data_IF_315625734498
#
_entry.id   IF_315625734498
#
_cell.length_a   1.000
_cell.length_b   1.000
_cell.length_c   1.000
_cell.angle_alpha   90.00
_cell.angle_beta   90.00
_cell.angle_gamma   90.00
#
_symmetry.space_group_name_H-M   'P 1'
#
loop_
_entity.id
_entity.type
_entity.pdbx_description
1 polymer ?
#
# COMPACT_ATOMS: atom_id res chain seq x y z
N UNK A 1 -24.49 -0.96 -5.56
CA UNK A 1 -25.08 0.02 -4.13
C UNK A 1 -23.63 0.95 -3.43
N UNK A 2 -23.98 2.33 -3.47
CA UNK A 2 -22.64 3.17 -3.38
C UNK A 2 -22.93 3.80 -1.98
N UNK A 3 -22.55 2.77 -0.75
CA UNK A 3 -21.91 4.11 1.16
C UNK A 3 -20.80 4.07 0.55
N UNK A 4 -20.97 5.59 0.45
CA UNK A 4 -19.22 6.12 1.17
C UNK A 4 -19.49 7.26 2.01
N UNK A 5 -20.16 6.80 2.81
CA UNK A 5 -19.98 7.09 3.97
C UNK A 5 -18.47 8.90 3.92
N UNK A 6 -19.16 9.72 3.64
CA UNK A 6 -18.03 10.99 4.04
C UNK A 6 -17.45 11.04 5.16
N UNK A 7 -16.66 10.43 5.80
CA UNK A 7 -16.68 10.70 7.40
C UNK A 7 -15.80 11.70 6.85
N UNK A 8 -15.54 13.12 7.64
CA UNK A 8 -14.79 14.27 7.26
C UNK A 8 -13.61 13.27 9.00
N UNK A 9 -12.34 13.14 7.57
CA UNK A 9 -11.15 12.42 8.73
C UNK A 9 -10.17 13.82 8.71
N UNK A 10 -9.84 14.55 9.61
CA UNK A 10 -8.96 15.39 9.97
C UNK A 10 -7.64 14.27 9.32
N UNK A 11 -7.00 15.38 8.32
CA UNK A 11 -5.65 14.20 8.21
C UNK A 11 -5.03 15.45 8.57
N UNK A 12 -3.70 15.08 8.87
CA UNK A 12 -2.49 15.68 9.52
C UNK A 12 -1.75 15.85 8.25
N UNK A 13 -1.94 15.51 6.84
CA UNK A 13 -1.56 16.12 5.35
C UNK A 13 -2.12 17.18 4.68
N UNK A 14 -2.20 18.33 5.70
CA UNK A 14 -3.11 19.05 5.06
C UNK A 14 -1.79 20.14 4.40
N UNK A 15 -0.25 19.90 3.75
CA UNK A 15 0.11 20.89 3.26
C UNK A 15 1.06 19.86 2.21
N UNK A 16 0.80 20.68 0.87
CA UNK A 16 1.75 20.10 -0.27
C UNK A 16 3.04 19.59 -0.15
N UNK A 17 3.94 20.57 0.52
CA UNK A 17 5.01 19.61 0.84
C UNK A 17 5.13 18.60 1.92
N UNK A 18 4.30 18.19 2.61
CA UNK A 18 4.31 17.05 3.30
C UNK A 18 3.86 15.68 3.04
N UNK A 19 2.78 15.97 1.73
CA UNK A 19 2.44 15.44 0.96
C UNK A 19 3.47 14.97 -0.31
N UNK A 20 4.20 16.36 -1.10
CA UNK A 20 5.47 15.46 -1.70
C UNK A 20 6.17 14.61 -0.96
N UNK A 21 7.05 15.01 0.25
CA UNK A 21 7.72 14.13 1.37
C UNK A 21 7.42 12.90 1.45
N UNK A 22 6.12 12.77 1.28
CA UNK A 22 5.55 11.16 1.57
C UNK A 22 5.27 10.81 0.43
N UNK A 23 5.28 11.13 -0.66
CA UNK A 23 5.36 10.47 -1.73
C UNK A 23 6.56 10.37 -1.88
N UNK A 24 7.96 11.04 -1.88
CA UNK A 24 9.00 10.52 -2.19
C UNK A 24 9.67 9.62 -0.96
N UNK A 25 9.11 9.80 0.25
CA UNK A 25 8.89 8.26 0.86
C UNK A 25 8.49 7.26 0.27
N UNK A 26 7.77 6.85 -0.67
CA UNK A 26 6.91 5.68 -0.73
C UNK A 26 7.42 5.41 -1.92
N UNK A 27 8.51 6.54 -2.92
CA UNK A 27 8.85 5.87 -4.41
C UNK A 27 10.81 5.40 -3.76
N UNK A 28 11.10 6.07 -2.87
CA UNK A 28 12.30 5.25 -2.19
C UNK A 28 11.93 4.64 -1.80
N UNK A 29 11.36 4.24 -0.77
CA UNK A 29 11.15 3.37 0.15
C UNK A 29 10.04 2.12 0.68
N UNK A 30 9.08 2.50 -0.53
CA UNK A 30 7.85 2.05 -0.48
C UNK A 30 7.42 0.66 -1.28
N UNK A 31 6.28 -0.17 -1.27
CA UNK A 31 5.97 -0.74 -1.62
C UNK A 31 4.27 -0.95 -1.88
N UNK A 32 3.92 -0.66 -3.08
CA UNK A 32 2.56 -1.19 -3.69
C UNK A 32 1.84 -1.87 -3.90
N UNK A 33 1.19 -2.36 -3.76
CA UNK A 33 0.65 -3.72 -4.43
C UNK A 33 -0.83 -4.43 -4.12
N UNK A 34 -1.36 -5.36 -4.85
CA UNK A 34 -2.61 -5.71 -4.26
C UNK A 34 -2.10 -7.19 -3.78
N UNK A 35 -2.22 -7.14 -2.21
CA UNK A 35 -1.81 -8.44 -1.66
C UNK A 35 -3.34 -9.84 -1.85
N UNK A 36 -2.56 -10.76 -2.07
CA UNK A 36 -3.55 -12.04 -2.53
C UNK A 36 -3.17 -13.13 -1.81
N UNK A 37 -3.77 -13.22 -0.99
CA UNK A 37 -3.37 -14.85 -0.17
C UNK A 37 -4.79 -14.87 1.07
N UNK A 38 -4.76 -16.72 0.99
CA UNK A 38 -5.76 -17.18 1.60
C UNK A 38 -6.16 -16.20 3.26
N UNK A 39 -7.40 -16.45 3.48
CA UNK A 39 -7.65 -15.97 4.68
C UNK A 39 -7.33 -17.04 6.07
N UNK A 40 -6.99 -17.00 6.75
CA UNK A 40 -5.96 -17.64 7.75
C UNK A 40 -6.32 -18.63 8.47
N UNK A 41 -8.21 -18.75 8.36
CA UNK A 41 -8.80 -19.52 8.68
C UNK A 41 -9.85 -20.66 7.69
N UNK A 42 -9.40 -20.36 6.48
CA UNK A 42 -10.29 -20.90 5.46
C UNK A 42 -9.51 -20.87 4.46
N UNK A 43 -9.14 -21.96 4.11
CA UNK A 43 -8.16 -22.36 2.59
C UNK A 43 -8.98 -22.01 1.44
N UNK A 44 -10.54 -21.93 1.54
CA UNK A 44 -11.05 -22.06 0.42
C UNK A 44 -11.36 -20.60 -0.24
N UNK A 45 -11.27 -19.54 0.75
CA UNK A 45 -11.18 -18.18 0.09
C UNK A 45 -10.50 -17.61 0.07
N UNK A 46 -10.13 -16.64 -1.16
CA UNK A 46 -8.90 -15.79 -1.43
C UNK A 46 -9.18 -14.87 -1.21
N UNK A 47 -8.73 -13.78 -0.63
CA UNK A 47 -8.78 -12.23 -0.35
C UNK A 47 -7.23 -11.31 -1.22
N UNK A 48 -8.26 -10.69 -1.57
CA UNK A 48 -7.10 -9.29 -2.35
C UNK A 48 -7.43 -8.36 -1.64
N UNK A 49 -6.09 -7.47 -1.00
CA UNK A 49 -5.99 -6.15 -0.13
C UNK A 49 -5.42 -5.31 -0.94
N UNK A 50 -5.49 -4.14 -0.99
CA UNK A 50 -5.00 -2.93 -1.20
C UNK A 50 -3.65 -2.89 -0.20
N UNK A 51 -2.40 -2.60 -0.51
CA UNK A 51 -1.44 -2.57 0.44
C UNK A 51 -0.60 -1.88 0.04
N UNK A 52 -0.23 -0.51 0.93
CA UNK A 52 1.21 0.19 1.06
C UNK A 52 2.00 -0.03 2.21
N UNK A 53 3.02 -0.09 1.52
CA UNK A 53 4.00 -0.47 2.94
C UNK A 53 5.21 0.47 2.40
N UNK A 54 6.01 1.38 4.06
CA UNK A 54 7.14 2.32 3.91
C UNK A 54 7.90 1.53 4.43
N UNK A 55 9.33 0.46 4.27
CA UNK A 55 9.96 0.18 5.40
C UNK A 55 11.57 1.16 5.46
N UNK A 56 11.73 0.72 6.89
CA UNK A 56 13.37 1.54 6.68
C UNK A 56 13.80 0.50 8.16
N UNK A 57 14.94 0.66 8.25
CA UNK A 57 16.03 0.13 9.48
C UNK A 57 16.27 0.93 10.46
N UNK A 58 16.46 2.68 9.62
CA UNK A 58 15.69 3.86 10.81
C UNK A 58 14.31 3.82 10.77
N UNK A 59 14.01 3.87 11.98
CA UNK A 59 12.30 4.10 12.89
C UNK A 59 11.63 4.97 13.08
N UNK A 60 12.62 6.40 12.65
CA UNK A 60 12.09 7.73 12.53
C UNK A 60 11.06 7.73 11.34
N UNK A 61 11.79 6.93 9.97
CA UNK A 61 10.70 7.10 8.81
C UNK A 61 9.81 6.33 9.16
N UNK A 62 9.48 5.61 9.23
CA UNK A 62 7.65 4.52 9.19
C UNK A 62 7.34 5.28 10.58
N UNK A 63 7.71 5.91 11.49
CA UNK A 63 7.06 6.52 12.93
C UNK A 63 6.12 7.72 12.08
N UNK A 64 7.17 8.43 11.62
CA UNK A 64 6.60 9.59 10.40
C UNK A 64 5.58 9.55 9.64
N UNK A 65 5.75 8.93 8.73
CA UNK A 65 4.72 8.28 7.93
C UNK A 65 3.25 7.60 8.79
N UNK A 66 3.83 6.99 10.20
CA UNK A 66 1.89 6.68 10.60
C UNK A 66 1.74 8.18 11.21
N UNK A 67 2.27 8.88 12.13
CA UNK A 67 2.25 10.57 12.78
C UNK A 67 1.38 11.28 11.35
N UNK A 68 2.00 11.62 10.50
CA UNK A 68 1.25 12.36 9.49
C UNK A 68 0.31 12.03 8.58
N UNK A 69 -0.14 11.16 8.68
CA UNK A 69 -1.34 9.67 7.85
C UNK A 69 -2.38 9.87 8.84
N UNK A 70 -1.86 9.54 10.12
CA UNK A 70 -2.44 8.94 11.09
C UNK A 70 -3.33 7.78 10.74
N UNK A 71 -2.95 7.36 9.86
CA UNK A 71 -3.48 5.74 9.24
C UNK A 71 -2.12 4.33 9.51
N UNK A 72 -2.49 3.26 9.52
CA UNK A 72 -1.93 2.31 9.43
C UNK A 72 -0.98 2.07 10.72
N UNK A 73 -0.13 1.18 10.40
CA UNK A 73 0.33 0.77 11.72
C UNK A 73 2.01 0.78 11.72
N UNK A 74 2.97 0.59 12.62
CA UNK A 74 4.35 0.25 12.52
C UNK A 74 4.66 -1.03 13.21
N UNK A 75 5.22 -1.71 12.54
CA UNK A 75 5.95 -2.73 13.22
C UNK A 75 7.74 -3.57 12.89
N UNK A 76 8.17 -3.62 13.96
CA UNK A 76 9.84 -4.41 14.04
C UNK A 76 9.95 -5.85 13.56
N UNK A 77 10.76 -5.53 12.51
CA UNK A 77 10.68 -6.92 11.75
C UNK A 77 12.10 -7.47 12.50
N UNK A 78 12.62 -8.13 13.33
CA UNK A 78 13.48 -8.98 13.73
C UNK A 78 14.37 -9.63 12.57
N UNK A 79 15.60 -9.39 12.24
CA UNK A 79 16.22 -10.41 11.28
C UNK A 79 16.55 -11.71 11.90
N UNK A 80 16.24 -12.12 10.32
CA UNK A 80 16.49 -13.96 10.74
C UNK A 80 18.18 -14.08 10.62
N UNK A 81 18.93 -13.21 9.81
CA UNK A 81 19.95 -13.05 10.30
C UNK A 81 20.74 -12.33 10.91
N UNK A 82 21.87 -12.71 11.65
CA UNK A 82 22.33 -11.60 12.77
C UNK A 82 23.12 -10.92 12.41
N UNK A 83 23.72 -10.86 11.43
CA UNK A 83 24.46 -9.51 10.94
C UNK A 83 23.50 -8.74 10.22
N UNK A 84 22.31 -8.79 9.96
CA UNK A 84 21.41 -7.83 9.18
C UNK A 84 21.21 -6.73 10.32
N UNK A 85 20.05 -5.75 10.17
CA UNK A 85 19.60 -4.49 11.23
C UNK A 85 18.49 -5.05 11.51
N UNK A 86 17.87 -4.82 12.71
CA UNK A 86 16.04 -4.89 12.50
C UNK A 86 15.24 -4.09 11.48
N UNK A 87 14.44 -3.95 10.87
CA UNK A 87 13.94 -3.11 9.81
C UNK A 87 12.37 -2.68 10.33
N UNK A 88 11.97 -1.41 10.34
CA UNK A 88 10.76 -1.13 10.63
C UNK A 88 9.96 -1.01 9.71
N UNK A 89 8.70 -1.56 8.95
CA UNK A 89 7.69 -1.68 8.40
C UNK A 89 6.37 -0.38 9.04
N UNK A 90 6.21 0.43 8.39
CA UNK A 90 4.61 1.24 8.22
C UNK A 90 3.92 0.57 7.41
N UNK A 91 3.01 0.40 7.44
CA UNK A 91 1.85 -0.59 6.96
C UNK A 91 0.30 0.22 6.75
N UNK A 92 -0.35 0.22 5.35
CA UNK A 92 -1.58 0.64 5.15
C UNK A 92 -2.55 0.09 4.52
N UNK A 93 -3.48 -0.54 5.09
CA UNK A 93 -4.25 -1.65 4.24
C UNK A 93 -5.71 -1.04 3.82
N UNK A 94 -5.82 -1.96 2.65
CA UNK A 94 -7.59 -1.63 2.12
C UNK A 94 -7.41 -0.04 1.56
N UNK A 95 -9.17 0.43 2.39
CA UNK A 95 -9.82 1.77 2.18
C UNK A 95 -8.58 2.84 2.69
N UNK A 96 -8.09 2.62 3.54
CA UNK A 96 -7.04 4.01 4.04
C UNK A 96 -5.64 3.59 3.15
N UNK A 97 -5.28 2.46 2.76
CA UNK A 97 -4.07 2.86 1.62
C UNK A 97 -3.92 4.04 0.52
N UNK A 98 -6.09 3.40 0.10
CA UNK A 98 -6.20 4.09 -0.75
C UNK A 98 -6.34 5.70 -0.61
N UNK A 99 -7.54 5.87 0.67
CA UNK A 99 -7.03 7.50 0.96
C UNK A 99 -5.55 7.83 1.13
N UNK A 100 -4.41 7.27 1.61
CA UNK A 100 -3.26 7.93 1.23
C UNK A 100 -2.29 7.81 -0.26
N UNK A 101 -2.69 6.98 -0.90
CA UNK A 101 -2.26 7.22 -2.19
C UNK A 101 -3.05 8.17 -3.26
N UNK A 102 -4.43 8.46 -3.10
CA UNK A 102 -4.67 9.53 -3.44
C UNK A 102 -4.47 10.41 -2.95
N UNK A 103 -4.43 10.92 -2.05
CA UNK A 103 -3.10 11.98 -1.15
C UNK A 103 -1.95 12.08 -1.90
N UNK A 104 -1.47 11.42 -2.05
CA UNK A 104 0.35 11.51 -2.88
C UNK A 104 0.29 11.05 -4.20
N UNK A 105 -0.92 10.76 -4.96
CA UNK A 105 -0.23 10.49 -6.46
C UNK A 105 -0.09 11.46 -7.36
N UNK A 106 -0.43 12.89 -7.56
CA UNK A 106 0.01 13.48 -7.90
C UNK A 106 1.25 13.98 -7.70
N UNK A 107 2.38 13.89 -6.76
CA UNK A 107 3.42 14.09 -6.53
C UNK A 107 4.32 12.71 -6.58
N UNK A 108 3.39 11.28 -6.96
CA UNK A 108 4.76 10.47 -7.46
C UNK A 108 5.37 10.23 -8.27
N UNK A 109 6.30 9.70 -8.52
CA UNK A 109 7.21 9.99 -9.86
C UNK A 109 7.51 8.65 -10.36
N UNK A 110 7.94 7.93 -9.61
CA UNK A 110 8.49 6.48 -9.80
C UNK A 110 7.51 5.35 -9.64
N UNK A 111 6.35 5.38 -8.64
CA UNK A 111 5.43 4.17 -8.32
C UNK A 111 3.85 5.02 -9.00
N UNK A 112 4.00 5.95 -9.36
CA UNK A 112 2.72 6.74 -10.07
C UNK A 112 1.66 5.42 -10.80
N UNK A 113 2.59 4.63 -11.49
CA UNK A 113 1.51 3.81 -12.58
C UNK A 113 0.94 2.53 -11.76
N UNK A 114 1.57 1.87 -10.26
CA UNK A 114 1.30 0.84 -9.19
C UNK A 114 -0.09 1.73 -8.58
N UNK A 115 0.36 2.85 -8.58
CA UNK A 115 -0.44 4.13 -7.43
C UNK A 115 -1.81 3.78 -7.71
N UNK A 116 -1.97 4.36 -9.41
CA UNK A 116 -2.63 4.83 -10.40
C UNK A 116 -3.79 3.34 -10.24
N UNK A 117 -3.16 1.92 -10.44
CA UNK A 117 -3.40 0.92 -10.99
C UNK A 117 -4.14 0.25 -9.66
N UNK A 118 -3.71 0.41 -8.33
CA UNK A 118 -4.15 -0.35 -7.10
C UNK A 118 -5.64 0.78 -7.07
N UNK A 119 -5.39 2.14 -7.13
CA UNK A 119 -6.66 2.64 -7.45
C UNK A 119 -7.98 2.46 -7.80
N UNK A 120 -7.65 2.55 -9.56
CA UNK A 120 -8.49 2.05 -9.95
C UNK A 120 -9.14 0.60 -9.88
N UNK A 121 -8.35 -0.52 -9.61
CA UNK A 121 -8.91 -1.75 -9.02
C UNK A 121 -9.73 -1.78 -7.87
N UNK A 122 -9.44 -0.76 -6.64
CA UNK A 122 -10.22 -0.75 -5.44
C UNK A 122 -11.54 -0.07 -5.84
N UNK A 123 -11.43 0.57 -6.92
CA UNK A 123 -13.05 1.26 -7.58
C UNK A 123 -13.69 0.16 -7.85
N UNK A 124 -13.22 -1.16 -8.43
CA UNK A 124 -13.54 -2.14 -9.33
C UNK A 124 -14.02 -1.34 -11.22
N UNK A 125 -13.01 -0.47 -11.48
CA UNK A 125 -13.47 -0.17 -13.07
C UNK A 125 -13.25 -1.45 -13.62
N UNK A 126 -14.07 -1.79 -14.71
CA UNK A 126 -14.32 -3.35 -15.30
C UNK A 126 -13.28 -3.60 -16.38
N UNK A 127 -12.46 -2.65 -16.98
CA UNK A 127 -11.15 -2.39 -17.65
C UNK A 127 -9.95 -3.15 -16.69
N UNK A 128 -9.97 -2.20 -15.30
CA UNK A 128 -8.61 -2.81 -14.48
C UNK A 128 -8.76 -4.29 -13.86
N UNK A 129 -10.30 -4.59 -13.29
CA UNK A 129 -10.32 -6.49 -13.28
C UNK A 129 -9.99 -7.08 -14.01
N UNK A 130 -10.48 -7.06 -15.06
CA UNK A 130 -10.32 -7.65 -16.82
C UNK A 130 -8.86 -8.07 -16.52
N UNK A 131 -7.54 -6.41 -16.94
CA UNK A 131 -6.34 -6.76 -16.75
C UNK A 131 -6.06 -8.01 -15.44
N UNK A 132 -6.25 -7.66 -14.30
CA UNK A 132 -5.78 -8.30 -12.73
C UNK A 132 -6.34 -9.97 -12.72
N UNK A 133 -7.40 -9.70 -13.18
CA UNK A 133 -8.36 -11.11 -13.81
C UNK A 133 -6.97 -12.02 -14.84
N UNK A 134 -6.90 -11.40 -15.85
CA UNK A 134 -5.60 -11.43 -17.24
C UNK A 134 -4.50 -12.25 -16.65
N UNK A 135 -3.76 -11.19 -15.85
CA UNK A 135 -2.37 -11.48 -15.74
C UNK A 135 -2.39 -12.77 -14.31
N UNK A 136 -3.25 -12.54 -13.31
CA UNK A 136 -3.43 -13.75 -12.49
C UNK A 136 -3.54 -14.82 -13.38
N UNK A 137 -4.21 -15.05 -14.34
CA UNK A 137 -4.76 -16.51 -15.32
C UNK A 137 -3.35 -16.64 -16.01
N UNK A 138 -2.58 -15.88 -15.96
CA UNK A 138 -1.33 -15.85 -16.97
C UNK A 138 -0.22 -16.14 -15.69
N UNK A 139 -0.53 -16.49 -14.69
CA UNK A 139 0.80 -16.52 -13.08
C UNK A 139 0.40 -17.44 -12.44
N UNK A 140 -1.04 -18.18 -12.83
CA UNK A 140 -1.07 -19.76 -12.29
C UNK A 140 -0.23 -20.93 -12.95
N UNK A 141 0.93 -19.81 -13.82
CA UNK A 141 2.34 -20.77 -13.77
C UNK A 141 3.45 -20.77 -13.46
N UNK A 142 3.02 -20.18 -11.94
CA UNK A 142 4.02 -19.90 -10.74
C UNK A 142 5.43 -18.94 -10.85
N UNK A 143 5.20 -17.77 -10.72
CA UNK A 143 6.08 -16.89 -10.45
C UNK A 143 5.64 -15.54 -9.78
N UNK A 144 6.16 -15.20 -8.53
CA UNK A 144 5.64 -14.09 -7.92
C UNK A 144 6.47 -12.96 -8.44
N UNK A 145 5.71 -12.13 -9.33
CA UNK A 145 5.90 -11.02 -9.95
C UNK A 145 5.82 -10.04 -9.25
N UNK A 146 6.85 -8.78 -8.80
CA UNK A 146 6.65 -7.81 -8.17
C UNK A 146 6.31 -6.70 -9.04
N UNK A 147 4.91 -6.28 -9.19
CA UNK A 147 4.88 -4.90 -10.43
C UNK A 147 5.20 -4.03 -10.23
#
# INVERSE_FOLDING_TARGET
>A
MPFVSQKQRKWMLESIVDRAYLAGAIDGEGCIRIFHGKNGRNTNWIRHRAFLQVTNTNRILPDWCKLITGMGFVRAIKPKNHKWKTRYDWIVQDGNAIDVIEAVLPYLKLKHSHASLLRDWFYGNEETLNAVTLFNTLNQKGNAVQV
#
